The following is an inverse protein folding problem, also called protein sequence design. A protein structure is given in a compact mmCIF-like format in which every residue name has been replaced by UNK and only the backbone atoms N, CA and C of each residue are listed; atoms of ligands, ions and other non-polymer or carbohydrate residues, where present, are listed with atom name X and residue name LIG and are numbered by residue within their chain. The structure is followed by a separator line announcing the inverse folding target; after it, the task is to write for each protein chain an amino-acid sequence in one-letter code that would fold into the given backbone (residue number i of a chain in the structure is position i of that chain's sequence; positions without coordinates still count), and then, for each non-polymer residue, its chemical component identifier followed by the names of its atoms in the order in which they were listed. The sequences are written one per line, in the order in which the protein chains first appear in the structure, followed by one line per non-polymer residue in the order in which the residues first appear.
data_IF_784652383202
#
_entry.id   IF_784652383202
#
_cell.length_a   1.000
_cell.length_b   1.000
_cell.length_c   1.000
_cell.angle_alpha   90.00
_cell.angle_beta   90.00
_cell.angle_gamma   90.00
#
_symmetry.space_group_name_H-M   'P 1'
#
loop_
_entity.id
_entity.type
_entity.pdbx_description
1 polymer ?
#
# COMPACT_ATOMS: atom_id res chain seq x y z
N UNK A 1 -16.68 22.47 -5.45
CA UNK A 1 -15.70 23.27 -6.44
C UNK A 1 -15.07 24.09 -5.67
N UNK A 2 -14.04 24.32 -5.01
CA UNK A 2 -13.42 24.97 -4.70
C UNK A 2 -13.50 27.10 -4.71
N UNK A 3 -13.75 27.45 -3.97
CA UNK A 3 -13.92 28.99 -4.11
C UNK A 3 -12.34 29.18 -3.75
N UNK A 4 -11.32 29.95 -4.62
CA UNK A 4 -10.68 30.61 -5.13
C UNK A 4 -10.23 31.72 -3.97
N UNK A 5 -11.20 32.82 -3.84
CA UNK A 5 -11.07 33.81 -3.38
C UNK A 5 -11.52 34.29 -1.84
N UNK A 6 -12.35 33.00 -1.53
CA UNK A 6 -12.77 32.49 -0.27
C UNK A 6 -11.20 31.60 0.19
N UNK A 7 -10.52 30.60 -0.40
CA UNK A 7 -9.70 30.18 0.40
C UNK A 7 -8.33 30.84 0.45
N UNK A 8 -8.01 31.88 -0.06
CA UNK A 8 -6.91 32.98 0.14
C UNK A 8 -7.18 34.01 1.60
N UNK A 9 -8.48 34.10 1.33
CA UNK A 9 -8.93 34.35 2.94
C UNK A 9 -8.65 33.95 4.04
N UNK A 10 -9.35 32.57 4.04
CA UNK A 10 -8.93 31.55 5.23
C UNK A 10 -7.28 30.89 5.34
N UNK A 11 -6.69 31.25 3.91
CA UNK A 11 -5.01 31.05 3.89
C UNK A 11 -4.92 32.16 5.25
N UNK A 12 -4.80 33.55 4.58
CA UNK A 12 -4.40 34.25 5.47
C UNK A 12 -5.04 34.53 6.64
N UNK A 13 -5.84 33.99 7.43
CA UNK A 13 -6.21 33.64 9.22
C UNK A 13 -5.42 32.03 9.05
N UNK A 14 -5.34 31.39 8.48
CA UNK A 14 -4.91 30.75 8.86
C UNK A 14 -2.91 30.38 9.24
N UNK A 15 -2.66 31.86 7.94
CA UNK A 15 -1.08 32.02 8.43
C UNK A 15 -0.94 33.02 9.58
N UNK A 16 -1.96 33.99 10.04
CA UNK A 16 -1.88 34.56 11.29
C UNK A 16 -2.20 33.67 12.71
N UNK A 17 -2.93 32.65 12.52
CA UNK A 17 -3.07 31.88 13.91
C UNK A 17 -2.04 30.60 13.69
N UNK A 18 -0.74 30.60 12.33
CA UNK A 18 0.46 30.31 12.73
C UNK A 18 1.47 30.77 13.32
N UNK A 19 1.47 32.16 13.33
CA UNK A 19 2.30 33.28 13.13
C UNK A 19 2.75 32.55 14.73
N UNK A 20 4.32 32.30 14.76
CA UNK A 20 5.05 32.30 16.08
C UNK A 20 4.65 30.81 16.44
N UNK A 21 4.26 29.82 15.92
CA UNK A 21 4.56 28.45 15.86
C UNK A 21 4.84 27.33 14.75
N UNK A 22 5.82 26.47 15.25
CA UNK A 22 7.25 25.51 14.57
C UNK A 22 5.82 24.94 13.89
N UNK A 23 5.60 24.69 12.72
CA UNK A 23 4.46 23.84 11.87
C UNK A 23 5.51 23.40 10.81
N UNK A 24 5.73 22.06 10.68
CA UNK A 24 6.24 21.26 9.56
C UNK A 24 5.83 20.04 8.72
N UNK A 25 4.74 19.85 9.66
CA UNK A 25 3.95 18.39 8.90
C UNK A 25 1.97 19.08 9.05
N UNK A 26 1.60 18.65 8.02
CA UNK A 26 0.12 18.58 7.70
C UNK A 26 -0.42 18.13 9.24
N UNK A 27 0.42 17.41 9.92
CA UNK A 27 -0.32 16.69 11.24
C UNK A 27 -0.42 17.43 12.18
N UNK A 28 0.50 18.92 12.12
CA UNK A 28 0.55 19.88 13.20
C UNK A 28 -0.27 21.21 13.08
N UNK A 29 -0.59 21.03 11.95
CA UNK A 29 -1.73 22.20 11.01
C UNK A 29 -3.10 21.56 12.05
N UNK A 30 -3.23 20.22 11.77
CA UNK A 30 -4.59 19.52 11.96
C UNK A 30 -4.44 19.78 13.26
N UNK A 31 -3.07 19.28 14.19
CA UNK A 31 -3.60 19.22 15.85
C UNK A 31 -3.67 21.12 15.96
N UNK A 32 -3.25 21.92 15.58
CA UNK A 32 -3.29 23.51 15.81
C UNK A 32 -5.19 23.80 15.59
N UNK A 33 -5.78 23.48 14.11
CA UNK A 33 -7.29 23.48 13.79
C UNK A 33 -7.95 22.40 14.99
N UNK A 34 -7.50 21.68 15.80
CA UNK A 34 -8.11 21.18 16.91
C UNK A 34 -7.99 22.33 18.43
N UNK A 35 -7.07 22.86 18.17
CA UNK A 35 -7.18 23.79 19.10
C UNK A 35 -7.49 25.14 19.29
N UNK A 36 -8.04 25.28 17.85
CA UNK A 36 -9.19 26.40 17.91
C UNK A 36 -10.47 26.56 17.98
N UNK A 37 -10.86 27.72 18.31
CA UNK A 37 -12.57 27.99 18.45
C UNK A 37 -13.21 27.27 17.73
N UNK A 38 -14.36 26.41 17.78
CA UNK A 38 -15.24 25.89 16.89
C UNK A 38 -15.80 26.99 15.85
N UNK A 39 -16.14 28.10 16.44
CA UNK A 39 -16.29 29.42 15.02
C UNK A 39 -15.12 29.65 14.18
N UNK A 40 -13.90 30.00 14.58
CA UNK A 40 -12.73 29.95 13.85
C UNK A 40 -12.88 28.97 13.50
N UNK A 41 -13.10 27.29 13.32
CA UNK A 41 -12.96 26.15 12.68
C UNK A 41 -13.56 26.29 11.62
N UNK A 42 -14.86 26.69 11.97
CA UNK A 42 -16.04 26.78 10.97
C UNK A 42 -15.97 27.67 9.48
N UNK A 43 -15.04 28.62 9.77
CA UNK A 43 -14.38 29.53 8.89
C UNK A 43 -13.23 29.28 8.27
N UNK A 44 -12.93 28.09 8.26
CA UNK A 44 -11.54 27.52 7.74
C UNK A 44 -12.57 26.34 6.89
N UNK A 45 -13.35 26.64 5.98
CA UNK A 45 -14.16 25.10 5.89
C UNK A 45 -13.35 24.68 4.12
N UNK A 46 -12.98 25.51 3.19
CA UNK A 46 -12.02 25.59 2.29
C UNK A 46 -10.48 24.52 2.54
N UNK A 47 -10.09 24.82 3.30
CA UNK A 47 -8.89 24.57 4.20
C UNK A 47 -9.31 23.35 4.56
N UNK A 48 -9.92 23.07 5.31
CA UNK A 48 -10.46 21.80 5.68
C UNK A 48 -10.45 20.75 4.92
N UNK A 49 -11.28 21.53 3.72
CA UNK A 49 -11.38 19.95 2.47
C UNK A 49 -10.07 20.21 2.09
N UNK A 50 -8.89 20.80 1.74
CA UNK A 50 -7.59 20.44 1.05
C UNK A 50 -6.76 20.06 2.02
N UNK A 51 -6.99 19.85 3.41
CA UNK A 51 -6.19 19.28 4.58
C UNK A 51 -6.75 17.37 4.23
N UNK A 52 -8.41 17.08 4.12
CA UNK A 52 -9.03 15.92 3.70
C UNK A 52 -8.47 15.01 2.88
N UNK A 53 -8.40 16.19 1.83
CA UNK A 53 -7.72 15.30 0.40
C UNK A 53 -6.33 14.84 0.46
N UNK A 54 -5.40 16.14 1.46
CA UNK A 54 -4.00 16.08 1.29
C UNK A 54 -4.07 14.67 2.35
N UNK A 55 -4.77 13.98 3.31
CA UNK A 55 -5.01 12.61 4.10
C UNK A 55 -5.20 12.04 3.28
N UNK A 56 -6.82 11.81 2.60
CA UNK A 56 -7.18 11.11 1.68
C UNK A 56 -6.32 10.64 0.53
N UNK A 57 -5.86 11.47 -0.03
CA UNK A 57 -4.54 11.04 -1.10
C UNK A 57 -3.63 10.83 -0.57
N UNK A 58 -2.89 9.41 -0.15
CA UNK A 58 -1.61 9.22 0.45
C UNK A 58 -0.60 10.36 0.08
N UNK A 59 -0.41 11.53 0.40
CA UNK A 59 0.68 12.06 -0.37
C UNK A 59 1.83 11.67 -0.28
N UNK A 60 2.24 10.14 0.58
CA UNK A 60 2.95 8.98 0.59
C UNK A 60 2.35 8.13 -0.42
N UNK A 61 2.95 8.61 -1.79
CA UNK A 61 3.10 7.28 -3.22
C UNK A 61 4.23 6.52 -2.74
N UNK A 62 4.49 6.14 -2.03
CA UNK A 62 5.23 4.69 -1.33
C UNK A 62 4.55 3.53 -1.74
N UNK A 63 2.83 3.47 -0.90
CA UNK A 63 1.94 2.37 -1.08
C UNK A 63 1.93 1.47 -2.30
N UNK A 64 1.69 3.10 -3.14
CA UNK A 64 1.09 2.88 -4.59
C UNK A 64 2.61 2.46 -5.94
N UNK A 65 3.09 3.43 -4.97
CA UNK A 65 4.63 3.25 -6.22
C UNK A 65 5.47 1.78 -5.86
N UNK A 66 5.41 1.37 -4.49
CA UNK A 66 6.03 -0.09 -3.97
C UNK A 66 5.04 -1.01 -4.46
N UNK A 67 4.09 -0.80 -4.72
CA UNK A 67 2.88 -1.83 -5.41
C UNK A 67 2.91 -2.29 -7.01
N UNK A 68 2.94 -0.63 -7.37
CA UNK A 68 3.79 -0.80 -9.15
C UNK A 68 5.24 -1.07 -9.10
N UNK A 69 5.98 -0.68 -8.58
CA UNK A 69 7.52 -1.35 -8.46
C UNK A 69 7.40 -2.83 -8.62
N UNK A 70 6.97 -3.42 -7.40
CA UNK A 70 6.62 -5.02 -7.29
C UNK A 70 6.21 -5.58 -8.28
N UNK A 71 5.02 -5.46 -9.23
CA UNK A 71 4.21 -5.77 -10.28
C UNK A 71 4.93 -5.71 -11.27
N UNK A 72 5.81 -4.86 -11.79
CA UNK A 72 7.08 -4.34 -12.79
C UNK A 72 8.23 -5.60 -12.56
N UNK A 73 8.41 -5.38 -10.91
CA UNK A 73 9.36 -6.60 -11.14
C UNK A 73 8.84 -7.94 -11.43
N UNK A 74 8.03 -8.46 -10.62
CA UNK A 74 7.21 -9.68 -11.43
C UNK A 74 6.90 -9.52 -12.74
N UNK A 75 6.27 -8.73 -13.46
CA UNK A 75 5.95 -8.55 -14.90
C UNK A 75 7.11 -8.85 -15.73
N UNK A 76 8.26 -8.30 -15.86
CA UNK A 76 9.59 -8.32 -16.01
C UNK A 76 10.12 -9.09 -16.10
N UNK A 77 10.09 -9.84 -14.64
CA UNK A 77 10.76 -11.39 -14.15
C UNK A 77 10.07 -12.73 -15.30
N UNK A 78 8.88 -12.45 -15.53
CA UNK A 78 7.68 -13.66 -15.99
C UNK A 78 7.98 -12.95 -17.75
N UNK A 79 8.44 -11.91 -17.92
CA UNK A 79 7.93 -11.80 -19.37
C UNK A 79 7.55 -12.45 -20.56
N UNK A 80 8.23 -14.12 -20.74
CA UNK A 80 7.79 -14.99 -21.69
C UNK A 80 6.88 -15.86 -22.03
N UNK A 81 6.17 -15.74 -20.51
CA UNK A 81 5.30 -17.02 -20.13
C UNK A 81 4.01 -17.27 -19.51
N UNK A 82 3.22 -15.86 -19.52
CA UNK A 82 2.43 -15.90 -18.46
C UNK A 82 1.12 -14.75 -18.86
N UNK A 83 0.02 -15.85 -18.81
CA UNK A 83 -1.38 -15.48 -18.64
C UNK A 83 -1.57 -14.55 -17.76
N UNK A 84 -2.79 -13.24 -18.02
CA UNK A 84 -3.02 -12.14 -16.86
C UNK A 84 -3.40 -12.67 -15.95
N UNK A 85 -4.04 -13.63 -15.53
CA UNK A 85 -4.96 -14.12 -14.51
C UNK A 85 -3.55 -15.21 -13.24
N UNK A 86 -2.78 -15.74 -14.28
CA UNK A 86 -1.70 -16.13 -13.34
C UNK A 86 -1.01 -14.91 -12.50
N UNK A 87 -0.40 -13.95 -13.43
CA UNK A 87 -0.19 -12.56 -13.15
C UNK A 87 -0.53 -12.18 -11.67
N UNK A 88 -2.10 -11.95 -11.51
CA UNK A 88 -2.94 -11.70 -10.53
C UNK A 88 -2.56 -12.18 -9.38
N UNK A 89 -2.66 -13.57 -9.31
CA UNK A 89 -2.58 -14.48 -8.28
C UNK A 89 -1.07 -14.23 -7.97
N UNK A 90 -0.09 -14.34 -8.74
CA UNK A 90 1.27 -13.76 -7.89
C UNK A 90 1.23 -12.49 -7.54
N UNK A 91 0.36 -11.58 -7.72
CA UNK A 91 0.66 -10.48 -6.91
C UNK A 91 0.05 -10.31 -5.77
N UNK A 92 -1.31 -10.95 -5.67
CA UNK A 92 -1.20 -11.25 -4.61
C UNK A 92 -0.50 -11.68 -3.46
N UNK A 93 0.24 -12.93 -3.95
CA UNK A 93 0.44 -13.79 -3.41
C UNK A 93 2.14 -13.13 -3.03
N UNK A 94 2.57 -11.73 -3.41
CA UNK A 94 3.60 -10.85 -3.19
C UNK A 94 2.96 -9.89 -2.05
N UNK A 95 2.05 -9.59 -1.96
CA UNK A 95 1.55 -8.60 -1.45
C UNK A 95 0.66 -9.33 0.12
N UNK A 96 0.86 -10.51 -0.03
CA UNK A 96 0.73 -10.72 1.06
C UNK A 96 2.10 -12.21 1.38
N UNK A 97 3.03 -11.56 1.27
CA UNK A 97 4.10 -12.84 1.70
C UNK A 97 4.07 -13.38 2.67
N UNK A 98 3.96 -12.12 3.80
CA UNK A 98 3.99 -12.50 5.49
C UNK A 98 2.78 -13.61 5.51
N UNK A 99 1.85 -14.05 5.03
CA UNK A 99 1.04 -14.75 5.27
C UNK A 99 1.01 -16.35 4.29
N UNK A 100 1.96 -16.28 3.61
CA UNK A 100 2.57 -17.52 2.62
C UNK A 100 3.60 -18.00 3.90
N UNK A 101 4.78 -17.16 4.29
CA UNK A 101 5.57 -17.61 5.49
C UNK A 101 5.17 -18.36 6.66
N UNK A 102 4.25 -17.77 7.15
CA UNK A 102 3.31 -18.95 8.16
C UNK A 102 2.66 -19.80 7.62
N UNK A 103 2.31 -19.91 6.19
CA UNK A 103 1.59 -21.32 5.42
C UNK A 103 2.63 -22.76 5.49
N UNK A 104 1.58 -23.72 5.64
CA UNK A 104 2.38 -25.20 6.07
C UNK A 104 2.39 -25.50 4.69
N UNK A 105 3.57 -25.46 3.68
CA UNK A 105 4.03 -25.53 2.28
C UNK A 105 3.46 -27.23 2.15
N UNK A 106 4.05 -27.84 3.08
CA UNK A 106 3.82 -29.51 3.35
C UNK A 106 2.55 -29.74 3.00
N UNK A 107 1.65 -29.77 3.64
CA UNK A 107 0.32 -29.69 3.82
C UNK A 107 -0.10 -29.10 2.41
N UNK A 108 -0.23 -28.01 1.88
CA UNK A 108 -0.34 -27.23 0.49
C UNK A 108 -0.18 -28.30 -1.05
N UNK A 109 1.31 -29.13 -0.43
CA UNK A 109 1.39 -29.98 -1.50
C UNK A 109 1.07 -31.47 -1.52
N UNK A 110 0.88 -31.81 -0.54
CA UNK A 110 -0.03 -33.02 -0.35
C UNK A 110 -1.40 -32.61 -0.96
N UNK A 111 -2.26 -31.70 -0.71
CA UNK A 111 -3.34 -31.33 -1.31
C UNK A 111 -3.23 -31.10 -2.60
N UNK A 112 -2.16 -30.18 -3.13
CA UNK A 112 -2.31 -29.73 -4.65
C UNK A 112 -1.67 -31.27 -5.46
N UNK A 113 -0.77 -32.41 -4.92
CA UNK A 113 -1.05 -33.72 -5.08
C UNK A 113 -2.42 -34.33 -5.34
N UNK A 114 -2.80 -34.46 -4.44
CA UNK A 114 -4.47 -35.37 -3.99
C UNK A 114 -4.98 -35.12 -4.64
N UNK A 115 -4.87 -33.67 -5.44
CA UNK A 115 -6.32 -33.29 -6.63
C UNK A 115 -5.52 -33.81 -8.22
N UNK A 116 -4.65 -34.41 -8.28
CA UNK A 116 -4.44 -35.04 -9.54
C UNK A 116 -3.46 -36.43 -9.38
N UNK A 117 -3.68 -37.91 -9.82
CA UNK A 117 -3.16 -39.05 -9.72
C UNK A 117 -1.91 -38.87 -10.87
N UNK A 118 -1.68 -38.25 -11.87
CA UNK A 118 -0.58 -37.79 -12.10
C UNK A 118 0.85 -37.18 -11.75
N UNK A 119 0.39 -36.57 -10.58
CA UNK A 119 1.17 -35.49 -9.38
C UNK A 119 1.56 -36.51 -8.39
N UNK A 120 1.64 -37.60 -8.23
CA UNK A 120 2.03 -38.38 -7.12
C UNK A 120 4.07 -38.42 -7.13
N UNK A 121 4.83 -38.76 -8.12
CA UNK A 121 6.08 -38.70 -8.72
C UNK A 121 6.70 -37.64 -7.90
N UNK A 122 6.09 -36.07 -8.08
CA UNK A 122 6.68 -35.12 -7.43
C UNK A 122 7.36 -35.07 -5.81
N UNK A 123 6.35 -35.97 -4.80
CA UNK A 123 6.84 -36.34 -3.81
C UNK A 123 8.89 -36.62 -3.55
N UNK A 124 8.68 -37.64 -4.31
CA UNK A 124 9.98 -38.34 -4.41
C UNK A 124 11.19 -37.36 -4.78
N UNK A 125 10.65 -36.58 -5.82
CA UNK A 125 11.73 -35.18 -6.59
C UNK A 125 12.10 -34.06 -4.81
N UNK A 126 11.26 -34.05 -4.02
CA UNK A 126 11.09 -33.18 -3.53
C UNK A 126 12.26 -33.16 -2.23
N UNK A 127 12.07 -34.88 -2.05
CA UNK A 127 13.09 -34.73 -0.74
C UNK A 127 14.19 -35.18 -1.41
N UNK A 128 14.70 -35.05 -2.56
CA UNK A 128 16.20 -35.06 -3.24
C UNK A 128 16.81 -33.55 -2.51
N UNK A 129 18.05 -33.83 -1.57
CA UNK A 129 18.46 -32.73 -1.42
C UNK A 129 19.06 -31.92 -2.34
N UNK A 130 19.29 -31.77 -3.64
CA UNK A 130 19.48 -31.15 -4.46
C UNK A 130 18.62 -29.80 -4.74
N UNK A 131 17.22 -30.09 -4.69
CA UNK A 131 15.84 -28.95 -4.55
C UNK A 131 15.98 -27.97 -3.64
N UNK A 132 16.12 -28.58 -2.34
CA UNK A 132 16.52 -27.53 -1.13
C UNK A 132 17.76 -26.40 -1.31
N UNK A 133 18.49 -26.06 -2.02
CA UNK A 133 19.07 -25.32 -2.44
C UNK A 133 18.95 -24.24 -3.03
N UNK A 134 17.27 -24.32 -3.98
CA UNK A 134 17.36 -23.38 -5.33
C UNK A 134 15.94 -22.56 -5.47
N UNK A 135 15.40 -22.86 -4.11
CA UNK A 135 14.09 -22.04 -3.45
C UNK A 135 14.16 -21.32 -2.23
N UNK A 136 15.40 -21.36 -1.62
CA UNK A 136 16.44 -19.74 -0.78
C UNK A 136 16.60 -18.79 -1.71
N UNK A 137 15.92 -17.79 -2.19
CA UNK A 137 16.25 -16.84 -2.64
C UNK A 137 14.92 -15.69 -2.36
#
# INVERSE_FOLDING_TARGET
PFSREQLSIELDILRDVCRGREVFTIQDVVSILHTLQPQTRSMLSEVEKIIKLCLALPISVPASEHSFSALHRLKTWLRNTMKQERLTHLAIMNAHSDLLDECNVSALLEEFISRSTERGPLLEKCDSPLVRKRFFF
#
